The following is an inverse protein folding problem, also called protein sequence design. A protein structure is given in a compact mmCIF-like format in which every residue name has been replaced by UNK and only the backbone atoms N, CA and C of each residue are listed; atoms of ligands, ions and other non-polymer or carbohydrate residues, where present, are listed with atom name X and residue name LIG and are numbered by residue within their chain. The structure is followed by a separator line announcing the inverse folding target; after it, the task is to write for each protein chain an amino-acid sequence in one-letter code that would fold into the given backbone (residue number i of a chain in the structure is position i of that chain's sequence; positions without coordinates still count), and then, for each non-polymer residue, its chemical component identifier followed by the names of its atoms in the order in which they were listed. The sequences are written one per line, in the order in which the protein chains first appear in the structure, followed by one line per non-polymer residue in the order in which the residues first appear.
data_IF_851813981129
#
_entry.id   IF_851813981129
#
_cell.length_a   1.000
_cell.length_b   1.000
_cell.length_c   1.000
_cell.angle_alpha   90.00
_cell.angle_beta   90.00
_cell.angle_gamma   90.00
#
_symmetry.space_group_name_H-M   'P 1'
#
loop_
_entity.id
_entity.type
_entity.pdbx_description
1 polymer ?
#
# COMPACT_ATOMS: atom_id res chain seq x y z
N UNK A 1 11.50 3.11 6.33
CA UNK A 1 11.60 3.14 7.86
C UNK A 1 12.48 4.09 7.65
N UNK A 2 13.56 3.64 7.57
CA UNK A 2 15.25 4.24 7.97
C UNK A 2 15.17 5.24 7.01
N UNK A 3 14.81 5.75 5.73
CA UNK A 3 15.00 6.68 4.72
C UNK A 3 14.30 7.53 5.76
N UNK A 4 13.20 7.43 6.23
CA UNK A 4 12.23 8.36 6.77
C UNK A 4 12.70 8.93 8.45
N UNK A 5 13.08 8.44 8.77
CA UNK A 5 13.92 8.56 10.00
C UNK A 5 15.41 9.03 10.02
N UNK A 6 16.09 8.99 8.66
CA UNK A 6 17.25 9.74 7.90
C UNK A 6 16.83 10.96 7.46
N UNK A 7 15.55 11.56 7.49
CA UNK A 7 15.25 13.11 7.41
C UNK A 7 15.00 12.77 5.77
N UNK A 8 15.33 11.74 4.92
CA UNK A 8 15.66 11.92 3.88
C UNK A 8 13.85 11.84 2.72
N UNK A 9 12.93 10.80 3.79
CA UNK A 9 12.06 10.62 3.12
C UNK A 9 11.83 9.49 2.25
N UNK A 10 10.54 9.07 1.52
CA UNK A 10 10.04 8.08 1.30
C UNK A 10 9.15 8.22 0.14
N UNK A 11 9.02 7.65 -1.15
CA UNK A 11 7.55 7.86 -1.65
C UNK A 11 7.52 5.85 -2.30
N UNK A 12 6.39 5.36 -1.59
CA UNK A 12 5.63 4.02 -1.63
C UNK A 12 4.70 4.26 -2.76
N UNK A 13 5.00 3.68 -3.62
CA UNK A 13 3.93 3.44 -5.12
C UNK A 13 3.42 1.91 -4.71
N UNK A 14 2.08 2.10 -5.15
CA UNK A 14 1.46 0.40 -4.23
C UNK A 14 -0.05 0.91 -4.95
N UNK A 15 -0.74 -0.87 -5.01
CA UNK A 15 -2.03 -0.17 -6.04
C UNK A 15 -2.54 -0.53 -4.37
N UNK A 16 -3.78 0.47 -4.85
CA UNK A 16 -5.24 0.30 -3.58
C UNK A 16 -5.94 -0.40 -3.36
N UNK A 17 -5.95 -1.23 -4.09
CA UNK A 17 -6.27 -3.04 -4.08
C UNK A 17 -5.84 -3.99 -3.38
N UNK A 18 -4.35 -3.32 -2.91
CA UNK A 18 -3.26 -4.32 -3.03
C UNK A 18 -3.11 -4.30 -0.85
N UNK A 19 -2.21 -5.58 -1.13
CA UNK A 19 -1.65 -5.90 0.72
C UNK A 19 -1.64 -4.43 1.18
N UNK A 20 -0.44 -3.63 0.97
CA UNK A 20 -0.52 -2.88 1.33
C UNK A 20 -1.30 -1.67 2.20
N UNK A 21 -2.70 -1.36 1.12
CA UNK A 21 -3.76 -0.72 1.15
C UNK A 21 -4.41 -1.74 2.83
N UNK A 22 -4.03 -2.80 3.05
CA UNK A 22 -5.05 -3.11 4.06
C UNK A 22 -3.86 -3.96 5.32
N UNK A 23 -2.61 -3.50 5.02
CA UNK A 23 -1.42 -4.34 6.25
C UNK A 23 -0.87 -3.41 6.49
N UNK A 24 -0.34 -2.00 6.39
CA UNK A 24 0.45 -0.96 6.50
C UNK A 24 -0.03 -0.29 7.09
N UNK A 25 0.53 0.22 8.04
CA UNK A 25 0.48 1.64 9.04
C UNK A 25 1.48 2.55 8.85
N UNK A 26 1.09 3.83 8.36
CA UNK A 26 2.58 5.10 8.36
C UNK A 26 1.86 6.15 9.29
N UNK A 27 2.10 5.47 10.36
CA UNK A 27 2.24 6.56 11.94
C UNK A 27 3.10 7.84 11.76
N UNK A 28 2.61 8.97 12.56
CA UNK A 28 3.86 9.64 12.91
C UNK A 28 4.49 10.10 11.66
N UNK A 29 6.08 10.27 11.87
CA UNK A 29 6.95 10.79 10.55
C UNK A 29 7.07 9.99 9.47
N UNK A 30 6.36 8.77 9.60
CA UNK A 30 6.40 7.83 8.17
C UNK A 30 5.42 8.52 7.09
N UNK A 31 4.14 8.64 7.50
CA UNK A 31 3.14 9.23 6.65
C UNK A 31 2.33 10.25 6.56
N UNK A 32 3.05 11.43 5.43
CA UNK A 32 2.59 12.79 5.98
C UNK A 32 1.94 13.45 4.56
N UNK A 33 1.62 12.20 3.65
CA UNK A 33 0.78 12.45 2.19
C UNK A 33 0.35 11.26 1.64
N UNK A 34 -1.01 10.83 1.09
CA UNK A 34 -1.36 10.03 0.54
C UNK A 34 -2.05 10.59 -0.73
N UNK A 35 -1.34 9.89 -2.07
CA UNK A 35 -2.19 10.14 -3.21
C UNK A 35 -3.26 9.14 -3.74
N UNK A 36 -4.26 9.41 -3.90
CA UNK A 36 -5.29 8.23 -4.80
C UNK A 36 -5.90 8.54 -5.78
N UNK A 37 -4.66 8.36 -6.85
CA UNK A 37 -4.62 8.46 -8.05
C UNK A 37 -6.18 7.40 -9.27
N UNK A 38 -6.80 8.49 -9.20
CA UNK A 38 -7.91 7.22 -9.67
C UNK A 38 -8.98 6.57 -8.82
N UNK A 39 -10.33 6.38 -9.38
CA UNK A 39 -11.01 5.70 -8.68
C UNK A 39 -11.09 4.54 -8.51
N UNK A 40 -11.10 3.51 -6.69
CA UNK A 40 -10.06 2.18 -7.35
C UNK A 40 -11.61 1.08 -7.47
N UNK A 41 -11.97 1.06 -8.54
CA UNK A 41 -12.96 0.06 -8.34
C UNK A 41 -12.46 -1.25 -8.51
N UNK A 42 -13.31 -2.65 -8.40
CA UNK A 42 -12.87 -3.55 -8.60
C UNK A 42 -13.04 -3.79 -10.23
N UNK A 43 -12.49 -5.06 -10.56
CA UNK A 43 -12.24 -5.69 -11.58
C UNK A 43 -13.56 -6.26 -12.13
N UNK A 44 -14.08 -5.90 -12.78
CA UNK A 44 -15.54 -6.29 -13.29
C UNK A 44 -16.26 -7.24 -13.98
N UNK A 45 -14.94 -7.67 -14.65
CA UNK A 45 -14.64 -8.68 -15.32
C UNK A 45 -14.55 -10.78 -14.36
N UNK A 46 -14.44 -10.51 -12.86
CA UNK A 46 -14.43 -11.60 -12.37
C UNK A 46 -15.75 -12.17 -12.05
N UNK A 47 -15.57 -13.99 -12.58
CA UNK A 47 -16.85 -14.31 -12.50
C UNK A 47 -17.35 -14.23 -10.59
N UNK A 48 -16.02 -14.48 -9.68
CA UNK A 48 -16.74 -14.21 -8.45
C UNK A 48 -17.88 -12.67 -7.85
N UNK A 49 -17.32 -11.67 -8.57
CA UNK A 49 -17.90 -10.16 -8.53
C UNK A 49 -19.24 -10.52 -9.79
N UNK A 50 -19.68 -10.97 -10.72
CA UNK A 50 -20.63 -11.16 -11.30
C UNK A 50 -21.87 -11.96 -10.47
N UNK A 51 -21.32 -13.28 -9.94
CA UNK A 51 -21.88 -13.66 -9.12
C UNK A 51 -22.82 -13.12 -7.74
N UNK A 52 -21.81 -12.31 -6.94
CA UNK A 52 -22.46 -11.57 -6.16
C UNK A 52 -23.24 -10.41 -6.42
N UNK A 53 -22.94 -9.46 -7.89
CA UNK A 53 -23.22 -8.51 -8.06
C UNK A 53 -25.04 -9.03 -8.54
N UNK A 54 -25.19 -10.05 -9.12
CA UNK A 54 -26.47 -10.93 -9.01
C UNK A 54 -26.94 -11.18 -8.22
N UNK A 55 -27.08 -11.98 -7.08
CA UNK A 55 -27.51 -11.78 -5.96
C UNK A 55 -27.82 -10.53 -4.78
N UNK A 56 -27.04 -9.61 -4.52
CA UNK A 56 -27.15 -7.95 -4.89
C UNK A 56 -28.78 -7.45 -5.03
N UNK A 57 -28.43 -7.82 -6.92
CA UNK A 57 -29.60 -7.13 -7.29
C UNK A 57 -30.82 -8.20 -7.07
N UNK A 58 -31.09 -9.66 -6.96
CA UNK A 58 -32.06 -10.41 -6.85
C UNK A 58 -32.55 -10.16 -5.71
N UNK A 59 -31.91 -10.42 -4.98
CA UNK A 59 -32.35 -10.31 -2.97
C UNK A 59 -32.76 -8.73 -2.68
N UNK A 60 -31.59 -8.37 -2.44
CA UNK A 60 -31.45 -7.16 -1.91
C UNK A 60 -31.47 -4.97 -2.73
N UNK A 61 -32.46 -6.18 -4.24
CA UNK A 61 -32.39 -4.38 -4.70
C UNK A 61 -31.53 -3.90 -4.95
N UNK A 62 -30.14 -3.98 -4.56
CA UNK A 62 -28.98 -3.42 -4.93
C UNK A 62 -28.86 -3.06 -6.41
N UNK A 63 -28.24 -2.02 -6.97
CA UNK A 63 -27.84 -2.03 -8.14
C UNK A 63 -26.46 -1.84 -8.24
N UNK A 64 -25.82 -2.24 -9.23
CA UNK A 64 -24.42 -3.21 -9.62
C UNK A 64 -23.59 -1.85 -9.23
N UNK A 65 -24.02 -0.53 -9.98
CA UNK A 65 -23.19 0.39 -9.93
C UNK A 65 -23.52 1.20 -8.69
N UNK A 66 -23.92 1.60 -7.76
CA UNK A 66 -24.45 1.55 -6.31
C UNK A 66 -23.24 0.85 -5.50
N UNK A 67 -23.01 -0.41 -5.52
CA UNK A 67 -22.33 -1.22 -4.96
C UNK A 67 -21.05 -1.05 -5.35
N UNK A 68 -21.11 -1.05 -6.29
CA UNK A 68 -19.24 -0.88 -7.03
C UNK A 68 -18.96 0.92 -6.66
N UNK A 69 -19.76 1.40 -6.79
CA UNK A 69 -19.25 2.98 -6.43
C UNK A 69 -19.20 2.83 -5.08
N UNK A 70 -20.10 2.67 -4.14
CA UNK A 70 -19.81 2.21 -2.33
C UNK A 70 -18.72 1.75 -1.88
N UNK A 71 -18.38 0.20 -2.85
CA UNK A 71 -17.19 -0.37 -2.33
C UNK A 71 -15.78 0.63 -3.01
N UNK A 72 -15.50 1.08 -3.90
CA UNK A 72 -14.06 1.82 -4.73
C UNK A 72 -14.25 2.92 -3.23
N UNK A 73 -14.98 3.69 -3.46
CA UNK A 73 -15.19 4.72 -2.31
C UNK A 73 -14.77 4.27 -0.93
N UNK A 74 -15.14 3.28 -0.32
CA UNK A 74 -14.66 2.74 1.12
C UNK A 74 -12.99 2.57 0.75
N UNK A 75 -12.71 1.89 -0.06
CA UNK A 75 -11.17 1.65 -0.34
C UNK A 75 -10.17 2.66 -0.53
N UNK A 76 -11.10 4.14 -1.36
CA UNK A 76 -9.95 5.30 -1.02
C UNK A 76 -10.24 5.62 0.54
N UNK A 77 -11.04 5.70 0.99
CA UNK A 77 -11.30 6.16 2.16
C UNK A 77 -10.36 5.36 3.48
N UNK A 78 -10.50 3.92 2.78
CA UNK A 78 -9.18 3.16 3.63
C UNK A 78 -7.88 3.72 3.72
N UNK A 79 -7.57 3.73 2.45
CA UNK A 79 -6.11 3.75 1.87
C UNK A 79 -5.34 5.59 2.69
N UNK A 80 -6.72 6.67 2.45
CA UNK A 80 -6.58 7.66 2.90
C UNK A 80 -6.09 7.61 4.50
N UNK A 81 -7.03 6.73 4.86
CA UNK A 81 -6.72 6.50 6.75
C UNK A 81 -5.49 6.30 7.16
N UNK A 82 -4.59 5.57 6.12
CA UNK A 82 -3.39 5.07 6.22
C UNK A 82 -2.50 6.13 6.98
N UNK A 83 -2.71 7.12 6.56
CA UNK A 83 -1.62 8.09 7.08
C UNK A 83 -1.95 9.34 8.53
N UNK A 84 -2.88 9.15 9.29
CA UNK A 84 -3.63 9.24 10.14
C UNK A 84 -4.01 8.01 11.30
N UNK A 85 -3.36 7.54 12.28
CA UNK A 85 -3.19 6.61 13.11
C UNK A 85 -3.07 7.14 14.52
N UNK A 86 -2.42 8.62 15.29
CA UNK A 86 -2.34 8.83 16.11
C UNK A 86 -3.75 10.37 16.02
N UNK A 87 -3.60 10.64 17.76
CA UNK A 87 -4.53 11.44 17.99
C UNK A 87 -3.69 13.21 17.24
N UNK A 88 -1.90 13.06 17.50
CA UNK A 88 -1.53 14.26 16.92
C UNK A 88 -0.87 13.85 15.94
N UNK A 89 -1.58 12.76 14.80
CA UNK A 89 -0.67 12.97 13.43
C UNK A 89 -1.67 13.37 12.31
N UNK A 90 -0.66 14.41 11.13
CA UNK A 90 -1.26 15.15 10.82
C UNK A 90 -0.46 14.38 9.07
N UNK A 91 -1.32 14.76 7.70
CA UNK A 91 -0.95 14.34 6.65
C UNK A 91 -2.08 14.99 5.52
N UNK A 92 -1.53 15.22 4.41
CA UNK A 92 -2.19 15.49 2.95
C UNK A 92 -2.74 14.58 2.51
N UNK A 93 -3.83 14.39 1.88
CA UNK A 93 -4.89 13.60 1.55
C UNK A 93 -5.02 13.84 0.15
N UNK A 94 -4.72 13.63 -1.21
CA UNK A 94 -5.37 14.04 -2.72
C UNK A 94 -5.87 12.74 -3.04
N UNK A 95 -7.34 13.91 -3.80
CA UNK A 95 -8.27 12.78 -4.32
C UNK A 95 -8.48 12.86 -5.92
N UNK A 96 -6.97 12.37 -6.18
CA UNK A 96 -6.61 12.85 -7.47
C UNK A 96 -7.28 12.05 -8.92
N UNK A 97 -8.51 12.55 -9.03
CA UNK A 97 -9.75 12.22 -9.97
C UNK A 97 -11.01 13.19 -9.44
N UNK A 98 -11.41 13.26 -10.41
CA UNK A 98 -12.65 14.30 -11.09
C UNK A 98 -13.69 13.70 -10.46
N UNK A 99 -14.12 12.80 -10.22
CA UNK A 99 -14.61 10.97 -9.99
C UNK A 99 -15.50 11.92 -8.97
N UNK A 100 -14.45 12.02 -7.72
CA UNK A 100 -14.62 12.52 -6.36
C UNK A 100 -15.24 13.04 -5.91
N UNK A 101 -15.58 14.36 -7.02
CA UNK A 101 -16.08 15.52 -6.45
C UNK A 101 -18.03 15.16 -6.64
N UNK A 102 -18.09 14.42 -7.44
CA UNK A 102 -19.99 13.56 -7.75
C UNK A 102 -19.66 12.81 -7.12
N UNK A 103 -18.87 12.17 -6.12
CA UNK A 103 -19.20 10.79 -5.63
C UNK A 103 -18.79 11.40 -3.70
N UNK A 104 -18.62 12.46 -3.41
CA UNK A 104 -18.11 13.35 -2.03
C UNK A 104 -19.29 13.11 -1.31
N UNK A 105 -20.64 12.91 -1.40
CA UNK A 105 -21.42 12.67 -0.43
C UNK A 105 -21.66 11.33 -0.34
N UNK A 106 -20.44 10.27 -0.49
CA UNK A 106 -20.35 8.62 -0.33
C UNK A 106 -18.87 8.74 0.88
N UNK A 107 -18.51 9.72 0.63
CA UNK A 107 -16.95 9.78 1.59
C UNK A 107 -17.62 9.48 3.10
N UNK A 108 -16.85 9.33 3.52
CA UNK A 108 -17.01 9.03 5.22
C UNK A 108 -16.98 10.54 5.53
N UNK A 109 -17.76 10.89 6.87
CA UNK A 109 -18.19 12.06 7.31
C UNK A 109 -16.69 12.80 7.51
N UNK A 110 -15.79 11.94 8.08
CA UNK A 110 -14.33 12.67 8.87
C UNK A 110 -13.84 13.64 7.43
N UNK A 111 -13.35 12.35 6.43
CA UNK A 111 -13.12 12.72 4.78
C UNK A 111 -13.99 14.23 4.66
N UNK A 112 -15.09 14.06 4.39
CA UNK A 112 -15.86 14.81 3.67
C UNK A 112 -16.01 16.19 4.53
N UNK A 113 -15.80 16.34 5.83
CA UNK A 113 -15.58 17.87 7.08
C UNK A 113 -14.27 18.31 7.04
N UNK A 114 -13.61 17.59 6.29
CA UNK A 114 -11.70 18.24 6.51
C UNK A 114 -11.80 18.62 5.17
N UNK A 115 -13.03 18.24 4.05
CA UNK A 115 -12.64 18.99 2.72
C UNK A 115 -12.85 20.56 2.46
N UNK A 116 -12.42 21.31 2.54
CA UNK A 116 -12.80 22.56 1.92
C UNK A 116 -13.36 22.60 0.63
N UNK A 117 -14.52 23.29 0.65
CA UNK A 117 -14.90 23.68 -0.82
C UNK A 117 -13.72 24.51 -1.84
N UNK A 118 -13.54 25.47 -1.70
CA UNK A 118 -12.20 25.49 -2.05
C UNK A 118 -11.06 25.11 -2.28
N UNK A 119 -11.29 23.76 -2.00
CA UNK A 119 -9.91 22.36 -2.38
C UNK A 119 -10.22 21.68 -3.42
N UNK A 120 -11.27 21.69 -3.94
CA UNK A 120 -11.72 20.90 -4.59
C UNK A 120 -11.84 21.68 -6.01
N UNK A 121 -11.10 20.61 -7.06
CA UNK A 121 -11.21 20.57 -8.45
C UNK A 121 -9.74 21.74 -8.34
N UNK A 122 -8.88 21.86 -7.82
CA UNK A 122 -7.37 22.40 -7.89
C UNK A 122 -7.02 21.88 -9.04
N UNK A 123 -6.22 23.45 -9.79
CA UNK A 123 -4.90 22.66 -10.74
C UNK A 123 -3.87 21.86 -9.86
N UNK A 124 -3.05 21.34 -10.55
CA UNK A 124 -1.80 20.85 -9.77
C UNK A 124 -0.96 21.65 -9.24
N UNK A 125 -0.83 22.60 -9.47
CA UNK A 125 0.24 23.86 -9.34
C UNK A 125 -0.51 24.28 -7.74
N UNK A 126 -1.62 24.59 -8.34
CA UNK A 126 -2.74 24.94 -6.45
C UNK A 126 -2.30 23.97 -5.65
N UNK A 127 -2.90 22.43 -6.03
CA UNK A 127 -2.60 21.45 -4.95
C UNK A 127 -1.29 21.50 -4.32
N UNK A 128 -0.11 20.91 -5.43
CA UNK A 128 1.05 21.26 -4.50
C UNK A 128 1.57 22.60 -3.81
N UNK A 129 1.24 23.76 -3.85
CA UNK A 129 0.86 24.61 -3.13
C UNK A 129 0.35 24.59 -2.23
N UNK A 130 -0.84 24.50 -2.08
CA UNK A 130 -1.56 24.10 -0.91
C UNK A 130 -0.85 22.88 -0.09
N UNK A 131 -0.34 21.93 -0.35
CA UNK A 131 0.59 20.72 -0.02
C UNK A 131 1.36 21.16 0.92
N UNK A 132 2.38 21.80 0.09
CA UNK A 132 3.45 22.71 0.86
C UNK A 132 3.10 23.41 2.27
N UNK A 133 2.52 24.50 2.05
CA UNK A 133 1.52 25.33 2.57
C UNK A 133 1.42 24.66 4.05
N UNK A 134 0.41 23.66 3.92
CA UNK A 134 -0.16 22.89 4.97
C UNK A 134 0.96 22.13 5.75
N UNK A 135 2.13 21.33 5.16
CA UNK A 135 2.74 20.84 5.42
C UNK A 135 4.07 21.42 5.93
N UNK A 136 4.59 23.14 5.66
CA UNK A 136 5.14 23.85 6.54
C UNK A 136 4.43 24.44 7.95
N UNK A 137 3.31 24.80 7.48
CA UNK A 137 2.67 24.77 9.17
C UNK A 137 2.35 24.20 10.09
N UNK A 138 2.32 22.59 9.72
CA UNK A 138 2.14 21.73 10.63
C UNK A 138 3.26 20.75 10.87
N UNK A 139 4.73 21.75 10.47
CA UNK A 139 5.70 20.70 10.70
C UNK A 139 6.14 20.96 12.21
N UNK A 140 6.57 19.77 12.67
CA UNK A 140 6.68 19.56 14.67
C UNK A 140 8.33 19.49 14.18
N UNK A 141 9.00 19.79 15.38
CA UNK A 141 10.29 19.39 15.18
C UNK A 141 10.75 17.81 15.73
N UNK A 142 11.52 17.70 14.93
CA UNK A 142 12.18 16.26 14.62
C UNK A 142 12.85 15.66 16.03
N UNK A 143 12.28 14.60 16.50
CA UNK A 143 12.96 14.43 17.91
C UNK A 143 14.02 13.17 17.30
N UNK A 144 14.99 13.59 18.39
CA UNK A 144 16.37 12.91 17.75
C UNK A 144 15.94 11.18 18.26
N UNK A 145 15.36 10.87 19.13
CA UNK A 145 15.28 9.64 19.49
C UNK A 145 14.58 9.04 18.60
N UNK A 146 13.72 9.83 17.69
CA UNK A 146 12.78 8.89 16.59
C UNK A 146 14.03 9.05 15.18
N UNK A 147 15.29 9.59 15.34
CA UNK A 147 16.42 9.25 14.35
C UNK A 147 17.08 8.21 13.92
N UNK A 148 17.44 7.53 13.30
CA UNK A 148 18.13 6.07 12.90
C UNK A 148 19.28 6.71 12.40
N UNK A 149 20.07 6.73 12.94
CA UNK A 149 21.44 7.51 12.42
C UNK A 149 21.54 8.67 12.20
N UNK A 150 22.97 9.57 11.48
CA UNK A 150 23.16 10.22 12.22
C UNK A 150 22.90 11.63 11.20
N UNK A 151 22.41 11.78 10.15
CA UNK A 151 21.95 12.69 9.03
C UNK A 151 21.32 12.38 7.74
N UNK A 152 20.75 13.51 7.17
CA UNK A 152 20.62 13.05 5.59
C UNK A 152 21.69 12.66 5.07
N UNK A 153 21.35 11.03 4.46
CA UNK A 153 22.23 10.49 3.86
C UNK A 153 22.58 11.37 2.34
N UNK A 154 23.96 11.86 2.06
CA UNK A 154 24.39 11.90 1.55
C UNK A 154 24.93 11.30 -0.24
N UNK A 155 24.92 11.17 -1.42
CA UNK A 155 25.95 10.35 -2.29
C UNK A 155 26.82 9.27 -1.74
N UNK A 156 27.71 9.93 -1.52
CA UNK A 156 28.57 8.97 -0.64
C UNK A 156 28.08 8.19 0.36
N UNK A 157 27.14 8.33 1.29
CA UNK A 157 26.40 7.17 2.09
C UNK A 157 25.46 6.22 1.71
N UNK A 158 24.84 6.54 0.51
CA UNK A 158 23.99 5.91 -0.18
C UNK A 158 25.25 4.35 -1.02
N UNK A 159 26.12 5.14 -1.89
CA UNK A 159 27.24 4.34 -2.51
C UNK A 159 27.83 3.32 -1.39
N UNK A 160 28.50 3.82 -0.14
CA UNK A 160 28.67 2.90 1.13
C UNK A 160 27.55 2.12 1.59
N UNK A 161 26.55 2.14 1.78
CA UNK A 161 25.62 1.35 1.77
C UNK A 161 25.22 0.06 0.99
N UNK A 162 25.11 0.52 -0.09
CA UNK A 162 25.08 -0.57 -1.60
C UNK A 162 26.47 -1.09 -0.92
N UNK A 163 27.39 -0.78 -1.24
CA UNK A 163 28.36 -1.55 -1.40
C UNK A 163 28.44 -3.04 -0.28
N UNK A 164 28.42 -1.97 0.98
CA UNK A 164 27.69 -3.12 2.12
C UNK A 164 27.04 -3.85 1.89
N UNK A 165 25.88 -3.55 1.46
CA UNK A 165 24.52 -4.36 1.27
C UNK A 165 25.10 -5.78 0.03
N UNK A 166 25.95 -5.28 -1.15
CA UNK A 166 26.52 -6.33 -1.87
C UNK A 166 27.55 -7.50 -1.66
N UNK A 167 28.12 -6.81 -0.51
CA UNK A 167 29.20 -7.64 -0.04
C UNK A 167 28.46 -8.62 1.25
N UNK A 168 27.30 -7.66 1.68
CA UNK A 168 26.55 -9.27 2.72
C UNK A 168 26.26 -9.92 2.15
N UNK A 169 25.47 -9.87 0.66
CA UNK A 169 24.68 -10.84 0.05
C UNK A 169 25.32 -11.45 -1.04
N UNK A 170 26.32 -11.57 -1.24
CA UNK A 170 27.78 -12.22 -1.38
C UNK A 170 28.05 -13.16 -0.57
N UNK A 171 28.05 -12.94 0.66
CA UNK A 171 28.70 -13.69 1.98
C UNK A 171 27.55 -14.52 2.45
N UNK A 172 26.48 -14.07 2.40
CA UNK A 172 25.25 -15.38 2.71
C UNK A 172 25.26 -16.52 1.42
N UNK A 173 25.14 -15.79 0.04
CA UNK A 173 25.34 -16.76 -0.80
C UNK A 173 26.89 -17.36 -1.11
N UNK A 174 27.97 -17.36 -0.28
CA UNK A 174 28.54 -17.99 -0.17
C UNK A 174 28.72 -19.17 1.20
N UNK A 175 27.76 -18.62 1.75
CA UNK A 175 27.66 -19.18 3.51
C UNK A 175 26.56 -20.66 2.36
N UNK A 176 25.75 -20.50 1.81
CA UNK A 176 24.78 -21.34 1.36
C UNK A 176 25.76 -22.25 0.32
N UNK A 177 26.04 -22.04 -0.30
CA UNK A 177 27.04 -22.55 -1.31
C UNK A 177 28.00 -23.93 -0.32
N UNK A 178 28.48 -22.93 0.12
CA UNK A 178 29.35 -23.88 1.39
C UNK A 178 28.14 -25.20 2.38
N UNK A 179 27.35 -24.33 2.67
CA UNK A 179 26.88 -25.53 3.97
C UNK A 179 25.43 -26.54 2.19
N UNK A 180 25.51 -26.26 1.35
CA UNK A 180 25.06 -27.02 0.33
C UNK A 180 25.96 -27.80 -0.29
N UNK A 181 27.45 -27.74 0.04
CA UNK A 181 28.30 -28.67 -0.20
C UNK A 181 28.46 -29.56 0.73
N UNK A 182 28.58 -29.42 2.17
CA UNK A 182 27.82 -30.12 3.22
C UNK A 182 27.12 -31.05 3.48
N UNK A 183 26.01 -31.16 2.84
CA UNK A 183 24.67 -32.13 2.61
C UNK A 183 25.25 -33.12 1.97
N UNK A 184 26.18 -32.89 0.67
CA UNK A 184 26.27 -34.05 -0.65
C UNK A 184 27.09 -35.33 0.01
N UNK A 185 27.38 -35.37 1.12
CA UNK A 185 28.62 -36.38 1.31
C UNK A 185 27.83 -37.31 2.37
N UNK A 186 26.21 -37.01 2.18
CA UNK A 186 25.22 -38.09 3.45
C UNK A 186 24.41 -38.98 2.19
N UNK A 187 24.80 -39.54 2.14
CA UNK A 187 23.61 -40.90 1.01
C UNK A 187 22.94 -41.55 1.35
N UNK A 188 21.66 -41.05 1.74
CA UNK A 188 20.21 -41.98 2.76
C UNK A 188 20.08 -43.16 1.69
N UNK A 189 20.45 -44.45 1.86
CA UNK A 189 20.00 -45.46 1.36
C UNK A 189 18.31 -45.48 1.17
N UNK A 190 18.42 -45.71 0.27
CA UNK A 190 16.82 -45.84 -0.81
C UNK A 190 15.52 -45.92 0.29
N UNK A 191 14.62 -45.60 0.21
CA UNK A 191 13.31 -46.10 0.38
C UNK A 191 11.76 -45.21 -0.11
N UNK A 192 11.42 -45.40 -1.01
CA UNK A 192 10.09 -45.28 -1.51
C UNK A 192 9.97 -43.90 -2.41
N UNK A 193 9.75 -43.93 -3.43
CA UNK A 193 9.23 -42.48 -4.44
C UNK A 193 7.49 -43.56 -3.94
N UNK A 194 6.68 -42.60 -3.32
CA UNK A 194 4.88 -42.67 -3.51
C UNK A 194 4.77 -41.61 -4.14
N UNK A 195 4.04 -41.76 -5.61
CA UNK A 195 3.57 -41.47 -7.00
C UNK A 195 2.32 -40.89 -6.40
N UNK A 196 2.08 -40.13 -5.52
CA UNK A 196 0.94 -39.74 -5.91
C UNK A 196 -0.03 -39.12 -7.50
N UNK A 197 -0.72 -40.12 -7.77
CA UNK A 197 -1.53 -39.88 -8.80
C UNK A 197 -2.52 -38.49 -8.65
N UNK A 198 -2.76 -37.69 -9.08
CA UNK A 198 -3.85 -37.09 -9.31
C UNK A 198 -4.66 -37.58 -10.12
N UNK A 199 -5.78 -38.35 -9.79
CA UNK A 199 -6.99 -38.43 -10.28
C UNK A 199 -7.49 -37.10 -10.96
N UNK A 200 -7.49 -36.80 -12.51
CA UNK A 200 -8.21 -36.09 -12.92
C UNK A 200 -9.38 -36.58 -13.46
N UNK A 201 -10.45 -36.60 -12.65
CA UNK A 201 -12.32 -37.11 -12.58
C UNK A 201 -12.92 -36.06 -11.53
N UNK A 202 -13.48 -34.65 -12.11
CA UNK A 202 -14.34 -34.18 -12.07
C UNK A 202 -15.16 -34.01 -13.01
N UNK A 203 -15.99 -35.39 -12.76
CA UNK A 203 -17.48 -35.34 -13.47
C UNK A 203 -18.47 -34.46 -14.25
N UNK A 204 -18.46 -34.76 -15.65
CA UNK A 204 -19.95 -34.47 -16.35
C UNK A 204 -20.73 -35.03 -15.24
N UNK A 205 -21.96 -34.20 -14.81
CA UNK A 205 -22.85 -34.27 -14.62
C UNK A 205 -23.80 -33.47 -13.37
N UNK A 206 -24.40 -32.47 -13.85
CA UNK A 206 -25.73 -32.28 -13.41
C UNK A 206 -25.31 -30.38 -13.65
#
# INVERSE_FOLDING_TARGET
RTACCNGRGAILFCVARGKVSEGIDFDHHYGRAVLCIGVPFQYTESRILKARLEVLRGEYRIRENDFLSFDAIRHAAQCLGRVLRGKDDYGVMVLADRRFERKRAQLPKWINQAMLDSETNLSTDMAVSNAKNFLRTMAQPFKSKDQEGISTWGLADIERHEAKRRTEEERMMREELNNGHAMDGMVPSASRIVTDEYDDNIDQDL
#
